data_IF_055433231182
#
_entry.id   IF_055433231182
#
_cell.length_a   1.000
_cell.length_b   1.000
_cell.length_c   1.000
_cell.angle_alpha   90.00
_cell.angle_beta   90.00
_cell.angle_gamma   90.00
#
_symmetry.space_group_name_H-M   'P 1'
#
loop_
_entity.id
_entity.type
_entity.pdbx_description
1 polymer ?
#
# COMPACT_ATOMS: atom_id res chain seq x y z
N UNK A 1 3.91 -22.90 -11.04
CA UNK A 1 3.94 -22.72 -9.84
C UNK A 1 3.99 -21.31 -8.84
N UNK A 2 5.62 -20.61 -9.65
CA UNK A 2 5.69 -19.57 -9.09
C UNK A 2 4.84 -18.21 -9.53
N UNK A 3 3.76 -18.26 -10.28
CA UNK A 3 3.16 -16.90 -10.70
C UNK A 3 1.64 -16.92 -8.83
N UNK A 4 1.49 -18.74 -8.76
CA UNK A 4 0.64 -18.70 -7.98
C UNK A 4 1.10 -17.88 -6.23
N UNK A 5 2.28 -18.34 -6.15
CA UNK A 5 3.29 -17.73 -4.47
C UNK A 5 3.10 -16.17 -4.55
N UNK A 6 3.31 -15.32 -5.92
CA UNK A 6 3.42 -14.34 -5.79
C UNK A 6 2.15 -13.61 -5.75
N UNK A 7 0.99 -14.07 -5.92
CA UNK A 7 -0.58 -13.61 -6.23
C UNK A 7 -0.90 -13.51 -4.22
N UNK A 8 -0.85 -14.84 -3.95
CA UNK A 8 -1.02 -14.80 -2.79
C UNK A 8 -0.14 -14.18 -1.34
N UNK A 9 1.37 -13.62 -1.93
CA UNK A 9 2.01 -13.24 -0.78
C UNK A 9 1.71 -11.80 -1.18
N UNK A 10 0.74 -11.34 -2.19
CA UNK A 10 0.61 -9.61 -2.81
C UNK A 10 -0.73 -9.58 -1.86
N UNK A 11 -1.48 -10.51 -1.54
CA UNK A 11 -2.96 -10.80 -1.04
C UNK A 11 -2.16 -10.76 1.06
N UNK A 12 -1.50 -11.15 0.95
CA UNK A 12 -0.67 -11.14 2.70
C UNK A 12 -0.24 -10.20 2.57
N UNK A 13 0.67 -9.30 1.55
CA UNK A 13 1.40 -8.17 2.16
C UNK A 13 0.46 -6.77 2.26
N UNK A 14 -0.63 -6.60 1.75
CA UNK A 14 -2.24 -5.92 1.57
C UNK A 14 -2.54 -5.87 3.05
N UNK A 15 -3.16 -7.07 3.21
CA UNK A 15 -3.45 -7.35 4.24
C UNK A 15 -2.94 -7.33 5.98
N UNK A 16 -1.74 -8.10 5.58
CA UNK A 16 -1.22 -8.32 7.03
C UNK A 16 0.05 -7.16 7.12
N UNK A 17 0.80 -7.44 6.45
CA UNK A 17 1.83 -6.64 6.26
C UNK A 17 2.52 -5.08 6.19
N UNK A 18 1.38 -4.59 5.19
CA UNK A 18 1.46 -3.12 5.16
C UNK A 18 0.16 -2.72 5.68
N UNK A 19 -1.28 -3.30 5.93
CA UNK A 19 -2.31 -3.16 6.17
C UNK A 19 -2.13 -3.47 7.96
N UNK A 20 -0.97 -3.10 8.45
CA UNK A 20 -1.04 -3.15 10.36
C UNK A 20 -2.02 -2.45 11.00
N UNK A 21 -2.32 -1.16 10.49
CA UNK A 21 -3.28 -0.43 10.60
C UNK A 21 -4.01 0.00 10.01
N UNK A 22 -5.31 1.09 10.80
CA UNK A 22 -6.17 1.33 9.96
C UNK A 22 -5.97 2.69 9.15
N UNK A 23 -5.10 3.19 9.05
CA UNK A 23 -4.27 4.16 8.26
C UNK A 23 -3.84 3.84 6.99
N UNK A 24 -2.72 3.12 7.46
CA UNK A 24 -2.15 1.86 6.23
C UNK A 24 -2.96 1.17 5.30
N UNK A 25 -4.53 0.90 6.21
CA UNK A 25 -5.13 0.02 5.53
C UNK A 25 -6.42 0.78 4.48
N UNK A 26 -6.95 1.45 4.94
CA UNK A 26 -7.77 2.19 4.36
C UNK A 26 -7.66 3.63 3.34
N UNK A 27 -6.13 4.33 4.18
CA UNK A 27 -5.79 5.32 3.31
C UNK A 27 -5.49 6.51 4.43
N UNK A 28 -5.06 7.24 4.20
CA UNK A 28 -5.13 8.71 5.13
C UNK A 28 -6.25 9.63 5.35
N UNK A 29 -6.19 10.62 6.14
CA UNK A 29 -7.63 11.46 6.31
C UNK A 29 -7.74 12.25 4.77
N UNK A 30 -9.22 12.45 5.26
CA UNK A 30 -9.24 13.52 4.00
C UNK A 30 -10.43 13.60 4.42
N UNK A 31 -10.97 15.43 4.63
CA UNK A 31 -12.14 16.14 5.30
C UNK A 31 -12.74 17.15 4.39
N UNK A 32 -13.46 17.80 4.54
CA UNK A 32 -14.00 18.59 3.63
C UNK A 32 -12.95 20.19 3.86
N UNK A 33 -12.22 20.97 2.88
CA UNK A 33 -11.60 21.87 2.83
C UNK A 33 -10.36 21.25 2.42
N UNK A 34 -9.83 20.17 2.04
CA UNK A 34 -8.69 19.21 1.95
C UNK A 34 -8.77 19.50 0.24
N UNK A 35 -8.17 20.10 -0.64
CA UNK A 35 -7.67 20.20 -1.71
C UNK A 35 -7.03 18.95 -2.42
N UNK A 36 -7.21 18.64 -3.22
CA UNK A 36 -6.92 17.22 -4.18
C UNK A 36 -5.53 17.68 -4.39
N UNK A 37 -4.88 18.80 -4.31
CA UNK A 37 -3.40 19.14 -4.98
C UNK A 37 -2.50 19.57 -3.04
N UNK A 38 -3.55 20.21 -2.41
CA UNK A 38 -2.70 20.91 -0.98
C UNK A 38 -3.95 20.03 0.00
N UNK A 39 -3.70 19.26 0.21
CA UNK A 39 -4.34 18.38 1.61
C UNK A 39 -3.25 17.88 2.32
N UNK A 40 -1.69 17.78 2.24
CA UNK A 40 -0.86 17.65 2.96
C UNK A 40 -0.17 16.33 2.95
N UNK A 41 -0.96 15.38 1.19
CA UNK A 41 -0.66 14.56 0.65
C UNK A 41 -0.96 13.28 1.38
N UNK A 42 -2.39 12.82 1.69
CA UNK A 42 -2.86 11.58 2.33
C UNK A 42 -1.90 10.48 1.97
N UNK A 43 -1.70 9.59 2.61
CA UNK A 43 -1.41 8.43 2.25
C UNK A 43 -2.53 7.05 1.79
N UNK A 44 -2.14 6.77 0.82
CA UNK A 44 -2.93 5.78 -0.15
C UNK A 44 -2.95 4.55 0.95
N UNK A 45 -4.37 3.82 0.95
CA UNK A 45 -4.13 2.42 1.30
C UNK A 45 -3.70 1.36 1.16
N UNK A 46 -2.84 0.35 1.91
CA UNK A 46 -2.22 -0.91 1.40
C UNK A 46 -2.59 -1.66 0.25
N UNK A 47 -4.36 -2.07 0.23
CA UNK A 47 -5.41 -2.33 -0.72
C UNK A 47 -4.94 -1.35 -1.90
N UNK A 48 -5.74 -0.48 -1.58
CA UNK A 48 -5.91 0.55 -3.12
C UNK A 48 -5.23 0.52 -3.77
N UNK A 49 -3.45 0.90 -3.45
CA UNK A 49 -2.22 1.52 -4.33
C UNK A 49 -1.50 -0.18 -4.51
N UNK A 50 -2.05 -1.45 -3.63
CA UNK A 50 -1.60 -2.72 -4.05
C UNK A 50 -2.81 -3.48 -5.48
N UNK A 51 -3.37 -4.37 -4.79
CA UNK A 51 -4.15 -5.61 -5.23
C UNK A 51 -4.91 -5.05 -6.13
N UNK A 52 -5.40 -3.74 -5.83
CA UNK A 52 -6.58 -3.40 -6.69
C UNK A 52 -6.26 -2.28 -7.68
N UNK A 53 -5.40 -1.22 -7.39
CA UNK A 53 -4.46 -0.96 -9.01
C UNK A 53 -4.12 -2.13 -9.96
N UNK A 54 -3.56 -3.09 -9.47
CA UNK A 54 -3.11 -3.95 -9.82
C UNK A 54 -4.07 -4.39 -11.06
N UNK A 55 -5.41 -4.76 -10.45
CA UNK A 55 -6.16 -5.64 -11.60
C UNK A 55 -6.70 -4.74 -12.29
N UNK A 56 -6.93 -3.47 -12.08
CA UNK A 56 -7.51 -2.30 -12.92
C UNK A 56 -6.64 -2.36 -14.23
N UNK A 57 -5.19 -2.19 -13.66
CA UNK A 57 -4.07 -2.09 -14.84
C UNK A 57 -4.14 -3.35 -15.17
N UNK A 58 -3.81 -4.34 -15.17
CA UNK A 58 -3.95 -5.84 -16.03
C UNK A 58 -5.06 -5.88 -16.88
N UNK A 59 -7.05 -5.69 -16.53
CA UNK A 59 -7.93 -6.29 -17.59
C UNK A 59 -7.82 -4.63 -18.67
N UNK A 60 -7.72 -3.73 -18.14
CA UNK A 60 -7.59 -2.58 -19.13
C UNK A 60 -6.98 -2.59 -20.22
N UNK A 61 -7.73 -2.22 -21.57
CA UNK A 61 -7.14 -2.66 -22.76
C UNK A 61 -6.11 -1.29 -23.25
N UNK A 62 -5.17 -1.93 -23.30
CA UNK A 62 -3.24 -1.04 -23.25
C UNK A 62 -3.50 -0.40 -24.80
N UNK A 63 -4.29 -0.98 -25.83
CA UNK A 63 -4.79 0.03 -27.00
C UNK A 63 -5.51 0.59 -27.26
N UNK A 64 -6.23 1.34 -25.98
CA UNK A 64 -6.95 2.27 -25.82
C UNK A 64 -6.61 3.55 -25.18
N UNK A 65 -7.05 4.59 -25.68
CA UNK A 65 -6.09 5.79 -25.51
C UNK A 65 -5.74 6.37 -23.52
N UNK A 66 -7.17 5.86 -22.93
CA UNK A 66 -6.76 5.85 -21.27
C UNK A 66 -6.61 4.32 -20.86
N UNK A 67 -6.78 3.29 -21.36
CA UNK A 67 -6.49 1.64 -21.09
C UNK A 67 -7.87 1.40 -20.87
N UNK A 68 -9.16 2.38 -21.60
CA UNK A 68 -10.62 1.96 -21.36
C UNK A 68 -10.62 -0.01 -21.28
N UNK A 69 -11.57 -0.44 -20.63
CA UNK A 69 -12.71 0.12 -19.30
C UNK A 69 -11.93 0.16 -18.00
N UNK A 70 -11.09 -0.66 -17.81
CA UNK A 70 -10.80 -1.08 -16.49
C UNK A 70 -9.82 0.16 -16.29
N UNK A 71 -8.94 0.11 -17.32
CA UNK A 71 -7.78 1.22 -17.30
C UNK A 71 -7.88 2.58 -16.44
N UNK A 72 -8.89 3.24 -16.38
CA UNK A 72 -9.07 4.33 -16.04
C UNK A 72 -10.11 4.64 -15.05
N UNK A 73 -10.15 5.12 -13.77
CA UNK A 73 -11.40 5.56 -13.17
C UNK A 73 -13.25 5.63 -14.29
N UNK A 74 -12.65 6.85 -14.80
CA UNK A 74 -14.24 7.14 -15.30
C UNK A 74 -14.73 6.27 -16.13
N UNK A 75 -14.38 5.29 -16.93
CA UNK A 75 -14.52 3.93 -17.53
C UNK A 75 -14.66 3.03 -17.08
N UNK A 76 -14.28 2.19 -16.18
CA UNK A 76 -14.37 1.15 -15.43
C UNK A 76 -15.94 0.90 -14.94
N UNK A 77 -16.31 1.28 -14.61
CA UNK A 77 -17.74 1.14 -14.52
C UNK A 77 -18.69 0.13 -15.98
N UNK A 78 -18.15 0.43 -16.69
CA UNK A 78 -18.55 0.30 -17.86
C UNK A 78 -18.32 -1.62 -18.74
N UNK A 79 -17.38 -1.58 -17.62
CA UNK A 79 -17.20 -3.13 -17.48
C UNK A 79 -17.62 -4.18 -16.12
N UNK A 80 -18.47 -4.74 -17.04
CA UNK A 80 -19.54 -5.58 -15.55
C UNK A 80 -17.97 -6.14 -14.81
N UNK A 81 -17.25 -6.49 -15.27
CA UNK A 81 -16.53 -6.90 -14.11
C UNK A 81 -15.65 -5.82 -13.47
N UNK A 82 -16.11 -4.98 -13.63
CA UNK A 82 -15.58 -3.54 -12.25
C UNK A 82 -16.17 -3.65 -10.91
N UNK A 83 -17.52 -4.30 -10.98
CA UNK A 83 -17.97 -4.39 -9.99
C UNK A 83 -17.92 -5.94 -8.85
N UNK A 84 -17.82 -6.65 -10.07
CA UNK A 84 -17.26 -8.13 -9.43
C UNK A 84 -15.23 -8.16 -8.92
N UNK A 85 -14.67 -7.11 -9.34
CA UNK A 85 -13.09 -7.09 -8.60
C UNK A 85 -13.91 -6.54 -7.54
N UNK A 86 -14.29 -4.62 -7.12
CA UNK A 86 -14.82 -4.57 -6.41
C UNK A 86 -15.79 -4.59 -5.04
N UNK A 87 -16.50 -6.27 -5.15
CA UNK A 87 -16.86 -7.22 -4.07
C UNK A 87 -16.04 -7.99 -3.66
N UNK A 88 -15.00 -8.22 -4.43
CA UNK A 88 -14.12 -9.12 -3.56
C UNK A 88 -12.78 -7.84 -2.86
N UNK A 89 -12.72 -6.81 -3.06
CA UNK A 89 -12.25 -5.38 -2.34
C UNK A 89 -13.09 -5.63 -1.09
N UNK A 90 -14.11 -5.14 -1.10
CA UNK A 90 -15.38 -5.05 -0.04
C UNK A 90 -15.07 -6.03 0.67
N UNK A 91 -14.90 -7.45 -0.02
CA UNK A 91 -14.63 -8.81 1.03
C UNK A 91 -12.77 -8.98 1.59
N UNK A 92 -12.26 -7.87 1.01
CA UNK A 92 -11.12 -7.44 1.70
C UNK A 92 -10.91 -7.02 3.31
N UNK A 93 -12.17 -6.13 3.44
CA UNK A 93 -11.99 -5.37 4.03
C UNK A 93 -12.60 -6.65 5.70
N UNK A 94 -13.92 -7.09 5.42
CA UNK A 94 -14.49 -8.09 5.99
C UNK A 94 -13.27 -8.78 6.96
N UNK A 95 -11.66 -9.53 5.69
CA UNK A 95 -11.35 -10.11 5.83
C UNK A 95 -10.33 -9.77 6.61
N UNK A 96 -9.64 -8.55 6.82
CA UNK A 96 -8.90 -7.45 7.55
C UNK A 96 -9.08 -7.58 8.67
N UNK A 97 -10.32 -7.24 9.06
CA UNK A 97 -11.16 -7.36 10.64
C UNK A 97 -11.52 -9.11 11.50
N UNK A 98 -11.53 -9.89 10.27
CA UNK A 98 -11.45 -11.16 10.83
C UNK A 98 -10.54 -11.95 11.14
N UNK A 99 -9.10 -11.51 10.76
CA UNK A 99 -7.94 -11.77 10.70
C UNK A 99 -7.52 -11.77 12.27
N UNK A 100 -8.19 -11.02 13.04
CA UNK A 100 -8.12 -10.52 14.51
C UNK A 100 -6.34 -10.16 15.13
N UNK A 101 -5.80 -9.31 13.85
CA UNK A 101 -4.64 -8.64 13.90
C UNK A 101 -4.76 -8.09 15.14
N UNK A 102 -4.41 -7.53 16.19
CA UNK A 102 -4.00 -5.95 17.22
C UNK A 102 -3.45 -4.71 15.72
N UNK A 103 -4.43 -4.06 15.82
CA UNK A 103 -4.68 -2.48 15.45
C UNK A 103 -5.34 -2.77 14.01
N UNK A 104 -5.86 -3.95 13.36
CA UNK A 104 -7.12 -4.28 12.84
C UNK A 104 -8.49 -3.85 13.01
N UNK A 105 -8.52 -2.48 13.59
CA UNK A 105 -9.92 -1.67 13.62
C UNK A 105 -10.53 -1.02 12.85
N UNK A 106 -11.98 -0.84 13.03
CA UNK A 106 -12.35 0.52 11.92
C UNK A 106 -12.32 2.00 12.44
N UNK A 107 -12.05 3.06 11.09
CA UNK A 107 -12.46 4.03 12.14
C UNK A 107 -13.51 4.35 13.11
N UNK A 108 -12.58 4.98 13.88
CA UNK A 108 -13.99 5.58 14.78
C UNK A 108 -13.60 7.45 15.20
N UNK A 109 -13.03 7.93 13.92
CA UNK A 109 -13.30 10.01 13.90
C UNK A 109 -14.53 10.13 13.21
N UNK A 110 -15.30 10.79 13.96
CA UNK A 110 -16.14 11.45 13.63
C UNK A 110 -16.14 11.79 12.19
N UNK A 111 -15.07 13.02 11.60
CA UNK A 111 -15.40 13.11 10.43
C UNK A 111 -15.13 11.47 9.12
N UNK A 112 -14.75 10.97 9.76
CA UNK A 112 -14.91 9.34 8.51
C UNK A 112 -16.46 8.84 8.52
N UNK A 113 -16.85 9.17 10.32
CA UNK A 113 -18.16 8.34 10.35
C UNK A 113 -19.35 8.94 9.68
N UNK A 114 -19.07 10.42 9.61
CA UNK A 114 -20.07 11.32 9.45
C UNK A 114 -20.07 11.44 7.75
N UNK A 115 -18.69 11.60 7.14
CA UNK A 115 -19.20 11.30 5.74
C UNK A 115 -19.68 10.26 5.21
N UNK A 116 -20.44 11.87 3.81
CA UNK A 116 -22.17 11.07 3.07
C UNK A 116 -21.43 11.45 1.89
N UNK A 117 -22.86 10.18 1.14
CA UNK A 117 -22.72 10.08 -0.07
C UNK A 117 -24.00 9.68 -1.12
N UNK A 118 -24.55 10.61 -2.02
CA UNK A 118 -26.15 9.77 -2.43
C UNK A 118 -25.89 9.10 -3.77
N UNK A 119 -26.88 8.24 -3.66
CA UNK A 119 -27.16 7.36 -4.79
C UNK A 119 -27.96 7.35 -5.19
N UNK A 120 -28.82 6.77 -6.02
CA UNK A 120 -29.88 6.18 -6.69
C UNK A 120 -30.15 4.97 -5.95
N UNK A 121 -31.61 4.64 -5.59
CA UNK A 121 -31.59 3.37 -5.10
C UNK A 121 -32.52 2.20 -6.70
N UNK A 122 -32.79 1.56 -6.16
CA UNK A 122 -33.83 0.29 -7.19
C UNK A 122 -34.93 1.43 -7.25
N UNK A 123 -35.47 2.27 -6.36
CA UNK A 123 -36.68 2.75 -6.79
C UNK A 123 -36.84 4.47 -7.28
N UNK A 124 -35.46 4.81 -8.06
CA UNK A 124 -34.91 5.83 -8.73
C UNK A 124 -35.16 7.14 -7.29
N UNK A 125 -35.19 6.57 -6.54
CA UNK A 125 -34.80 7.61 -5.29
C UNK A 125 -33.29 8.02 -4.54
N UNK A 126 -33.14 9.22 -4.56
CA UNK A 126 -31.93 10.06 -3.99
C UNK A 126 -31.70 9.38 -2.46
N UNK A 127 -30.49 8.85 -2.25
CA UNK A 127 -30.98 8.31 -1.08
C UNK A 127 -29.40 8.70 -0.37
N UNK A 128 -28.95 9.55 1.10
CA UNK A 128 -27.90 9.83 1.69
C UNK A 128 -27.83 8.99 2.21
N UNK A 129 -25.93 8.06 2.22
CA UNK A 129 -26.03 7.10 3.04
C UNK A 129 -24.35 7.37 3.69
N UNK A 130 -24.17 7.05 4.99
CA UNK A 130 -22.58 7.46 5.72
C UNK A 130 -21.92 6.27 5.78
N UNK A 131 -20.19 6.15 6.06
CA UNK A 131 -19.77 5.70 6.41
C UNK A 131 -20.07 4.87 7.80
N UNK A 132 -20.98 5.29 8.73
CA UNK A 132 -20.74 4.49 10.23
C UNK A 132 -22.23 3.35 9.67
N UNK A 133 -22.76 3.86 9.04
CA UNK A 133 -23.90 3.01 8.78
C UNK A 133 -23.37 1.28 7.67
N UNK A 134 -22.31 1.71 6.87
CA UNK A 134 -21.82 -0.06 6.08
C UNK A 134 -20.96 -0.66 7.24
N UNK A 135 -20.23 -0.28 7.65
CA UNK A 135 -19.30 -1.09 8.89
C UNK A 135 -19.64 -2.78 9.14
N UNK A 136 -20.82 -2.58 9.59
CA UNK A 136 -21.60 -4.14 9.51
C UNK A 136 -22.29 -4.54 8.24
N UNK A 137 -21.96 -5.17 7.57
CA UNK A 137 -22.52 -5.90 6.10
C UNK A 137 -23.75 -6.49 6.45
N UNK A 138 -23.45 -7.15 7.80
CA UNK A 138 -24.90 -8.18 7.70
C UNK A 138 -26.20 -7.04 7.91
N UNK A 139 -26.42 -5.84 8.42
CA UNK A 139 -26.86 -4.63 8.49
C UNK A 139 -27.54 -4.28 7.05
N UNK A 140 -26.46 -4.25 6.15
CA UNK A 140 -26.76 -4.66 4.39
C UNK A 140 -27.55 -5.50 4.15
N UNK A 141 -27.86 -6.85 4.70
CA UNK A 141 -27.95 -7.86 4.51
C UNK A 141 -27.27 -8.70 3.32
N UNK A 142 -25.79 -8.72 3.23
CA UNK A 142 -25.58 -9.76 2.65
C UNK A 142 -24.20 -9.77 2.81
N UNK A 143 -23.41 -11.35 2.76
CA UNK A 143 -22.24 -11.50 2.85
C UNK A 143 -21.76 -12.15 1.68
N UNK A 144 -20.38 -12.78 2.15
CA UNK A 144 -19.68 -13.49 1.33
C UNK A 144 -19.41 -15.01 1.47
N UNK A 145 -19.92 -16.09 0.41
CA UNK A 145 -19.42 -17.45 0.63
C UNK A 145 -18.10 -17.77 0.95
N UNK A 146 -17.30 -18.32 2.01
CA UNK A 146 -16.79 -18.28 2.64
C UNK A 146 -16.25 -19.79 2.00
N UNK A 147 -15.00 -20.72 2.11
CA UNK A 147 -14.38 -21.65 2.14
C UNK A 147 -14.77 -22.23 3.87
N UNK A 148 -15.25 -23.42 3.97
CA UNK A 148 -15.43 -23.88 5.01
C UNK A 148 -14.09 -24.51 5.76
N UNK A 149 -12.78 -24.06 5.07
CA UNK A 149 -11.32 -24.66 5.71
C UNK A 149 -11.43 -23.56 6.85
N UNK A 150 -10.30 -23.73 7.86
CA UNK A 150 -9.95 -23.48 8.66
C UNK A 150 -9.46 -22.13 8.58
N UNK A 151 -8.45 -22.00 7.59
CA UNK A 151 -7.06 -20.94 7.13
C UNK A 151 -7.30 -20.38 5.58
N UNK A 152 -7.34 -19.14 5.49
CA UNK A 152 -7.00 -18.66 3.99
C UNK A 152 -5.74 -19.19 3.40
N UNK A 153 -5.63 -19.59 1.72
CA UNK A 153 -4.52 -20.14 1.02
C UNK A 153 -3.44 -18.88 1.38
N UNK A 154 -3.93 -17.65 1.28
CA UNK A 154 -2.91 -16.29 2.01
C UNK A 154 -2.36 -16.00 2.88
N UNK A 155 -3.02 -17.00 3.93
CA UNK A 155 -2.89 -16.78 5.24
C UNK A 155 -1.26 -16.68 6.09
N UNK A 156 -0.89 -18.12 5.16
CA UNK A 156 0.53 -18.15 5.60
C UNK A 156 1.52 -17.82 4.31
N UNK A 157 1.31 -17.04 3.79
CA UNK A 157 1.93 -16.56 2.33
C UNK A 157 3.10 -14.98 2.52
N UNK A 158 3.72 -15.29 3.96
CA UNK A 158 4.57 -14.40 4.55
C UNK A 158 5.86 -14.82 4.01
N UNK A 159 6.91 -14.05 2.85
CA UNK A 159 8.22 -14.07 2.29
C UNK A 159 8.83 -15.07 3.27
N UNK A 160 9.66 -16.25 2.65
CA UNK A 160 10.50 -16.83 3.50
C UNK A 160 11.83 -15.93 3.85
N UNK A 161 12.19 -16.03 5.29
CA UNK A 161 13.40 -15.89 5.75
C UNK A 161 14.62 -15.58 5.07
N UNK A 162 15.00 -14.55 4.78
CA UNK A 162 16.49 -14.04 3.76
C UNK A 162 17.66 -15.07 4.67
N UNK A 163 17.96 -16.14 4.05
CA UNK A 163 19.72 -17.05 4.36
C UNK A 163 20.57 -15.72 4.64
N UNK A 164 21.20 -15.76 5.76
CA UNK A 164 22.48 -14.89 6.20
C UNK A 164 23.44 -15.09 5.27
N UNK A 165 23.96 -16.43 4.77
CA UNK A 165 24.60 -17.18 3.47
C UNK A 165 24.22 -16.62 2.42
N UNK A 166 23.15 -15.95 2.33
CA UNK A 166 22.78 -15.22 0.79
C UNK A 166 23.05 -13.63 0.68
N UNK A 167 23.29 -12.87 2.02
CA UNK A 167 23.54 -11.52 1.81
C UNK A 167 25.14 -11.59 2.13
N UNK A 168 25.58 -10.06 1.56
CA UNK A 168 26.75 -9.91 1.83
C UNK A 168 26.81 -8.10 2.56
N UNK A 169 27.67 -7.71 2.92
CA UNK A 169 27.53 -6.21 3.56
C UNK A 169 27.80 -5.63 2.68
N UNK A 170 26.92 -4.55 1.86
CA UNK A 170 26.81 -3.19 1.22
C UNK A 170 28.29 -3.09 0.68
N UNK A 171 28.65 -3.27 -0.66
CA UNK A 171 29.94 -2.55 -0.95
C UNK A 171 29.57 -1.49 -1.75
N UNK A 172 30.64 -0.04 -0.62
CA UNK A 172 30.51 1.41 -1.43
C UNK A 172 29.53 2.14 -0.69
N UNK A 173 29.48 3.46 -0.79
CA UNK A 173 28.94 4.15 0.42
C UNK A 173 27.39 4.51 -0.13
N UNK A 174 26.34 4.10 0.96
CA UNK A 174 25.15 4.57 0.43
C UNK A 174 25.01 6.01 0.99
N UNK A 175 24.62 7.00 0.78
CA UNK A 175 24.65 8.07 1.64
C UNK A 175 23.51 7.92 2.66
N UNK A 176 23.19 8.97 3.69
CA UNK A 176 22.36 8.79 4.64
C UNK A 176 21.22 10.27 4.04
N UNK A 177 19.86 9.75 4.42
CA UNK A 177 18.42 10.80 3.70
C UNK A 177 19.26 12.40 4.47
N UNK A 178 19.81 12.29 5.26
CA UNK A 178 20.29 13.83 5.82
C UNK A 178 21.10 14.26 4.64
N UNK A 179 22.08 13.77 4.46
CA UNK A 179 22.78 14.42 3.20
C UNK A 179 22.40 14.43 1.56
N UNK A 180 21.18 13.77 1.80
CA UNK A 180 20.08 14.12 0.36
C UNK A 180 19.45 15.57 0.28
N UNK A 181 19.68 16.12 -0.73
CA UNK A 181 18.77 17.54 -1.25
C UNK A 181 17.73 16.72 -1.65
N UNK A 182 16.29 17.03 -0.82
CA UNK A 182 14.96 16.49 -1.39
C UNK A 182 14.47 18.28 -2.25
N UNK A 183 13.63 18.08 -2.92
CA UNK A 183 12.53 16.44 -3.21
C UNK A 183 13.65 16.14 -4.09
N UNK A 184 13.80 15.05 -4.63
CA UNK A 184 14.48 13.59 -5.71
C UNK A 184 13.61 13.36 -6.85
N UNK A 185 14.09 13.56 -7.66
CA UNK A 185 13.39 13.10 -9.25
C UNK A 185 13.73 11.60 -8.99
N UNK A 186 12.90 10.72 -9.12
CA UNK A 186 12.90 9.47 -9.42
C UNK A 186 12.60 8.39 -10.99
N UNK A 187 13.38 9.54 -11.29
CA UNK A 187 13.86 8.79 -12.94
C UNK A 187 14.54 7.65 -13.02
N UNK A 188 14.99 7.41 -12.30
CA UNK A 188 16.53 6.29 -11.73
C UNK A 188 15.95 5.61 -10.85
N UNK A 189 16.61 4.17 -10.58
CA UNK A 189 17.35 4.06 -9.20
C UNK A 189 17.28 4.86 -7.59
N UNK A 190 16.66 4.93 -6.69
CA UNK A 190 17.31 5.95 -5.47
C UNK A 190 17.39 4.73 -4.62
N UNK A 191 18.80 5.20 -4.29
CA UNK A 191 19.22 4.06 -2.89
C UNK A 191 19.62 5.07 -1.74
N UNK A 192 19.24 4.86 -0.52
CA UNK A 192 19.62 5.72 0.56
C UNK A 192 19.61 5.09 2.21
N UNK A 193 20.36 5.24 2.83
CA UNK A 193 19.94 4.60 4.30
C UNK A 193 19.08 6.03 5.21
N UNK A 194 17.93 5.16 6.04
CA UNK A 194 16.96 5.83 6.65
C UNK A 194 17.48 5.85 7.66
N UNK A 195 17.76 6.21 9.02
CA UNK A 195 17.92 6.25 10.56
C UNK A 195 16.22 5.74 11.26
N UNK A 196 16.74 4.45 11.93
CA UNK A 196 15.54 3.79 12.34
C UNK A 196 15.61 4.24 13.70
N UNK A 197 14.29 4.41 13.95
CA UNK A 197 13.76 4.64 15.98
C UNK A 197 14.27 4.18 16.71
N UNK A 198 14.37 2.77 16.51
CA UNK A 198 14.77 2.08 17.53
C UNK A 198 15.61 1.05 16.90
N UNK A 199 16.28 0.08 17.56
CA UNK A 199 16.86 -1.61 17.23
C UNK A 199 17.21 -2.36 18.22
N UNK A 200 16.59 -3.63 17.78
CA UNK A 200 16.27 -4.84 18.85
C UNK A 200 15.25 -5.25 19.02
N UNK A 201 14.25 -4.18 18.87
CA UNK A 201 12.93 -4.46 19.67
C UNK A 201 12.76 -6.00 19.68
N UNK A 202 12.04 -5.96 21.47
CA UNK A 202 11.59 -7.59 21.83
C UNK A 202 10.74 -7.17 21.18
N UNK A 203 9.71 -9.00 21.14
CA UNK A 203 8.10 -8.78 20.91
C UNK A 203 6.77 -7.81 22.04
N UNK A 204 7.51 -7.49 22.54
CA UNK A 204 6.48 -7.04 24.01
C UNK A 204 6.54 -5.52 22.92
N UNK A 205 7.46 -5.13 22.52
CA UNK A 205 7.72 -3.85 22.13
C UNK A 205 6.71 -3.79 20.60
N UNK A 206 7.31 -4.83 19.89
CA UNK A 206 6.61 -4.60 18.36
C UNK A 206 5.02 -5.15 18.37
N UNK A 207 4.74 -5.98 19.80
CA UNK A 207 3.14 -5.76 20.00
C UNK A 207 2.44 -4.25 20.17
N UNK A 208 3.30 -3.28 20.63
CA UNK A 208 2.51 -2.27 21.30
C UNK A 208 2.59 -1.09 20.36
N UNK A 209 3.42 -1.30 19.05
CA UNK A 209 3.86 0.08 17.98
C UNK A 209 4.65 -1.27 16.63
N UNK A 210 4.06 -0.48 15.54
CA UNK A 210 4.54 -1.00 13.93
C UNK A 210 5.49 -0.06 13.72
N UNK A 211 6.54 -0.33 13.34
CA UNK A 211 7.63 -0.22 12.64
C UNK A 211 7.52 0.50 11.00
N UNK A 212 7.25 1.64 10.59
CA UNK A 212 6.58 1.47 9.24
C UNK A 212 7.32 2.64 8.79
N UNK A 213 7.98 2.52 7.61
CA UNK A 213 8.58 3.50 6.49
C UNK A 213 7.75 4.24 5.64
N UNK A 214 7.50 5.65 6.19
CA UNK A 214 6.75 6.48 5.21
C UNK A 214 7.32 7.53 3.76
N UNK A 215 7.28 7.46 3.10
CA UNK A 215 7.61 8.04 1.94
C UNK A 215 6.41 9.18 1.68
N UNK A 216 6.84 10.19 1.88
CA UNK A 216 5.97 11.42 1.44
C UNK A 216 6.16 12.49 1.05
N UNK A 217 5.44 13.39 0.49
CA UNK A 217 5.76 14.16 -0.42
C UNK A 217 5.93 13.86 -2.31
N UNK A 218 5.46 12.30 -2.51
CA UNK A 218 5.33 12.09 -3.24
C UNK A 218 4.29 12.74 -4.85
N UNK A 219 5.21 13.87 -5.59
CA UNK A 219 4.57 14.60 -6.61
C UNK A 219 5.16 14.02 -7.50
N UNK A 220 3.83 13.84 -8.55
CA UNK A 220 3.93 13.55 -10.36
C UNK A 220 2.66 13.90 -11.01
N UNK A 221 3.04 13.81 -11.85
CA UNK A 221 1.69 14.19 -13.06
C UNK A 221 1.25 12.70 -12.95
N UNK A 222 -0.61 12.93 -12.21
CA UNK A 222 -1.34 11.92 -12.45
C UNK A 222 -2.16 11.51 -13.99
N UNK A 223 -1.87 12.38 -14.78
CA UNK A 223 -2.62 12.26 -16.02
C UNK A 223 -2.03 10.64 -17.03
N UNK A 224 -1.08 9.65 -16.19
CA UNK A 224 -0.58 8.56 -16.79
C UNK A 224 -0.77 7.52 -15.37
N UNK A 225 -0.58 6.70 -15.80
CA UNK A 225 -0.50 5.36 -14.58
C UNK A 225 1.10 5.67 -13.77
N UNK A 226 1.31 5.56 -12.80
CA UNK A 226 2.73 5.61 -12.34
C UNK A 226 2.68 4.17 -11.18
N UNK A 227 4.06 3.89 -11.28
CA UNK A 227 4.24 2.74 -10.18
C UNK A 227 6.27 2.88 -10.16
N UNK A 228 6.37 2.57 -9.01
CA UNK A 228 7.40 2.50 -8.04
C UNK A 228 7.47 1.04 -7.12
N UNK A 229 8.99 0.44 -7.06
CA UNK A 229 8.85 -0.43 -6.18
C UNK A 229 9.67 -0.03 -5.13
N UNK A 230 9.42 -0.77 -3.71
CA UNK A 230 10.18 -0.03 -2.57
C UNK A 230 10.68 -1.50 -2.44
N UNK A 231 12.43 -1.79 -2.42
CA UNK A 231 12.87 -2.40 -1.56
C UNK A 231 13.51 -2.30 -0.12
N UNK A 232 13.91 -2.59 0.90
CA UNK A 232 14.20 -3.04 1.71
C UNK A 232 15.16 -3.36 2.22
N UNK A 233 16.93 -2.97 3.02
CA UNK A 233 17.97 -3.59 3.04
C UNK A 233 18.10 -4.77 2.01
N UNK A 234 18.07 -4.71 0.78
CA UNK A 234 18.29 -5.38 -0.06
C UNK A 234 20.24 -5.71 -0.26
N UNK A 235 20.26 -6.55 0.54
CA UNK A 235 22.15 -6.90 0.70
C UNK A 235 22.27 -8.72 -0.13
N UNK A 236 21.54 -8.71 -1.17
CA UNK A 236 21.73 -10.46 -1.60
C UNK A 236 22.58 -10.36 -2.42
N UNK A 237 23.27 -11.60 -2.36
CA UNK A 237 24.55 -12.10 -3.38
C UNK A 237 24.61 -11.46 -5.07
N UNK A 238 25.85 -11.34 -5.19
CA UNK A 238 25.58 -11.38 -6.81
C UNK A 238 25.27 -12.70 -7.28
N UNK A 239 24.33 -13.26 -8.26
CA UNK A 239 24.07 -14.40 -8.86
C UNK A 239 22.93 -15.32 -7.92
N UNK A 240 22.49 -15.02 -6.73
CA UNK A 240 21.62 -15.62 -6.15
C UNK A 240 20.01 -15.19 -7.04
N UNK A 241 19.15 -16.50 -6.98
CA UNK A 241 18.12 -16.24 -7.49
C UNK A 241 17.14 -15.04 -6.52
N UNK A 242 16.38 -14.10 -7.19
CA UNK A 242 15.68 -13.53 -6.60
C UNK A 242 14.23 -13.71 -7.54
N UNK A 243 12.91 -13.06 -6.57
CA UNK A 243 12.02 -13.31 -7.10
C UNK A 243 11.36 -12.15 -6.46
N UNK A 244 9.76 -12.14 -7.10
CA UNK A 244 8.92 -10.70 -7.20
C UNK A 244 8.17 -10.65 -5.62
N UNK A 245 8.06 -11.40 -5.14
CA UNK A 245 7.80 -11.56 -3.66
C UNK A 245 9.00 -11.76 -2.85
N UNK A 246 10.37 -11.33 -3.05
CA UNK A 246 11.26 -12.07 -1.92
C UNK A 246 10.75 -10.93 -0.70
N UNK A 247 11.74 -11.16 0.82
CA UNK A 247 11.51 -10.85 1.50
C UNK A 247 11.90 -8.68 1.88
N UNK A 248 12.45 -8.49 1.27
CA UNK A 248 13.49 -7.20 0.72
C UNK A 248 12.24 -6.80 -0.17
N UNK A 249 11.25 -7.17 -0.50
CA UNK A 249 10.16 -6.15 -1.39
C UNK A 249 9.23 -6.30 -0.12
N UNK A 250 9.30 -4.35 0.20
CA UNK A 250 8.24 -3.86 0.81
C UNK A 250 6.72 -3.91 0.22
N UNK A 251 6.90 -3.62 -1.02
CA UNK A 251 5.74 -3.34 -1.60
C UNK A 251 5.85 -2.38 -2.92
N UNK A 252 4.38 -1.70 -3.41
CA UNK A 252 5.14 -0.68 -4.70
C UNK A 252 3.89 0.57 -4.14
N UNK A 253 4.20 1.54 -4.57
CA UNK A 253 3.37 2.71 -5.03
C UNK A 253 2.46 2.90 -6.50
N UNK A 254 1.41 2.56 -6.66
CA UNK A 254 1.03 2.31 -7.69
C UNK A 254 -0.35 3.33 -7.72
N UNK A 255 -0.57 4.67 -8.85
CA UNK A 255 -1.72 5.32 -9.00
C UNK A 255 -2.57 4.52 -10.30
N UNK A 256 -3.25 4.44 -10.33
CA UNK A 256 -4.41 5.01 -11.70
C UNK A 256 -4.57 6.70 -11.88
N UNK A 257 -4.30 6.99 -13.23
CA UNK A 257 -4.93 8.22 -13.13
C UNK A 257 -5.71 8.56 -12.81
N UNK A 258 -5.67 10.34 -11.83
CA UNK A 258 -6.75 10.90 -11.38
C UNK A 258 -6.77 12.16 -11.40
N UNK A 259 -5.85 13.27 -12.29
CA UNK A 259 -5.37 14.08 -12.28
C UNK A 259 -6.66 15.09 -11.83
N UNK A 260 -6.60 16.19 -11.03
CA UNK A 260 -7.60 17.58 -11.02
C UNK A 260 -7.90 18.00 -12.11
N UNK A 261 -9.00 18.55 -12.45
CA UNK A 261 -9.15 19.34 -13.55
C UNK A 261 -8.01 20.92 -13.90
N UNK A 262 -7.91 21.15 -12.43
CA UNK A 262 -7.00 22.54 -13.09
C UNK A 262 -5.38 21.89 -12.37
N UNK A 263 -5.30 21.17 -12.40
CA UNK A 263 -3.80 20.36 -11.95
C UNK A 263 -3.49 19.17 -12.37
N UNK A 264 -2.38 19.14 -13.06
CA UNK A 264 -1.54 17.93 -13.52
C UNK A 264 -1.09 17.56 -12.81
N UNK A 265 -0.82 17.98 -11.43
CA UNK A 265 0.45 17.19 -10.63
C UNK A 265 -0.21 17.20 -9.21
N UNK A 266 -0.24 15.51 -8.74
CA UNK A 266 -0.93 15.30 -7.50
C UNK A 266 -0.06 14.51 -6.55
N UNK A 267 -0.35 15.39 -5.48
CA UNK A 267 0.10 14.95 -4.42
C UNK A 267 0.13 13.96 -3.56
N UNK A 268 0.75 12.73 -2.39
CA UNK A 268 0.61 11.43 -2.27
C UNK A 268 1.59 11.48 -1.48
N UNK A 269 1.58 10.11 -0.54
CA UNK A 269 2.06 9.43 0.19
C UNK A 269 2.32 8.14 0.71
N UNK A 270 2.93 7.23 1.15
CA UNK A 270 3.23 5.96 1.00
C UNK A 270 3.48 5.36 2.10
N UNK A 271 3.16 4.44 3.10
CA UNK A 271 3.12 3.05 3.79
C UNK A 271 3.89 2.06 3.85
N UNK A 272 4.50 1.73 4.27
CA UNK A 272 5.09 -0.18 4.29
C UNK A 272 5.47 -0.42 5.73
N UNK A 273 4.72 -1.38 6.16
CA UNK A 273 5.29 -2.00 7.56
C UNK A 273 6.54 -2.90 7.33
N UNK A 274 7.25 -2.47 8.13
CA UNK A 274 9.00 -3.38 8.25
C UNK A 274 8.78 -4.04 9.60
N UNK A 275 8.14 -4.22 10.72
CA UNK A 275 8.10 -5.17 11.59
C UNK A 275 8.32 -6.53 11.31
N UNK A 276 7.91 -7.61 10.27
CA UNK A 276 7.73 -8.38 9.64
C UNK A 276 9.35 -8.69 8.58
N UNK A 277 9.89 -7.06 7.87
CA UNK A 277 10.28 -7.27 7.15
C UNK A 277 11.76 -7.13 7.92
N UNK A 278 12.21 -6.61 8.63
CA UNK A 278 13.46 -6.52 8.98
C UNK A 278 13.97 -8.12 10.13
N UNK A 279 12.60 -8.48 10.60
CA UNK A 279 13.08 -9.78 10.88
C UNK A 279 13.52 -11.01 9.78
N UNK A 280 12.95 -11.16 8.47
CA UNK A 280 12.95 -11.69 7.63
C UNK A 280 14.60 -11.33 6.68
N UNK A 281 14.72 -10.02 6.89
CA UNK A 281 16.23 -9.34 6.19
C UNK A 281 17.54 -9.61 7.04
N UNK A 282 17.37 -10.24 8.47
CA UNK A 282 18.00 -10.26 9.32
C UNK A 282 18.72 -8.90 9.64
N UNK A 283 17.99 -7.83 9.75
CA UNK A 283 18.35 -6.27 9.96
C UNK A 283 17.91 -6.01 11.12
N UNK A 284 17.09 -6.67 12.21
CA UNK A 284 16.55 -5.73 13.34
C UNK A 284 17.56 -5.42 14.14
N UNK A 285 18.86 -5.78 14.17
CA UNK A 285 20.01 -4.75 15.11
C UNK A 285 20.61 -3.61 14.38
N UNK A 286 20.39 -3.79 13.00
CA UNK A 286 21.31 -2.30 12.50
C UNK A 286 20.14 -1.08 12.57
N UNK A 287 20.99 -0.05 12.85
CA UNK A 287 21.25 1.52 12.72
C UNK A 287 20.06 2.09 11.79
N UNK A 288 20.75 1.24 10.57
CA UNK A 288 19.40 2.33 9.31
C UNK A 288 19.37 1.45 8.62
N UNK A 289 17.98 1.84 8.01
CA UNK A 289 17.63 0.59 7.15
C UNK A 289 18.15 1.30 5.72
N UNK A 290 18.46 0.51 4.20
CA UNK A 290 18.44 1.09 3.56
C UNK A 290 17.65 0.78 2.68
N UNK A 291 16.81 1.81 2.16
CA UNK A 291 15.71 1.68 1.11
C UNK A 291 16.13 2.03 -0.03
N UNK A 292 15.46 1.54 -1.07
CA UNK A 292 15.75 1.28 -2.29
C UNK A 292 14.45 1.28 -3.39
N UNK A 293 14.07 2.49 -3.86
CA UNK A 293 12.73 2.55 -4.70
C UNK A 293 13.46 2.48 -6.17
N UNK A 294 12.80 1.92 -6.58
CA UNK A 294 12.46 1.49 -8.35
C UNK A 294 12.00 2.34 -8.76
N UNK A 295 12.13 3.04 -10.08
CA UNK A 295 10.88 3.38 -10.75
C UNK A 295 10.60 2.24 -11.65
N UNK A 296 9.47 2.01 -12.31
CA UNK A 296 8.67 1.09 -13.32
C UNK A 296 8.25 1.80 -14.54
N UNK A 297 6.79 2.88 -13.95
CA UNK A 297 6.35 3.56 -15.34
C UNK A 297 5.72 4.50 -14.89
N UNK A 298 5.78 5.69 -15.66
CA UNK A 298 5.23 7.40 -15.47
C UNK A 298 6.15 7.82 -13.96
N UNK A 299 7.47 7.62 -14.14
CA UNK A 299 8.28 8.30 -12.90
C UNK A 299 8.90 9.16 -13.40
N UNK A 300 9.12 9.44 -14.51
CA UNK A 300 9.96 10.64 -15.13
C UNK A 300 9.64 11.78 -14.84
N UNK A 301 8.65 12.12 -14.27
CA UNK A 301 8.63 13.66 -13.92
C UNK A 301 8.54 13.08 -11.67
N UNK A 302 8.36 12.33 -11.44
CA UNK A 302 7.86 11.54 -10.17
C UNK A 302 8.97 12.10 -9.42
N UNK A 303 8.65 13.08 -8.18
CA UNK A 303 9.66 13.25 -7.35
C UNK A 303 8.97 13.00 -5.51
N UNK A 304 9.85 12.32 -4.88
CA UNK A 304 9.93 12.03 -3.69
C UNK A 304 10.68 13.21 -2.82
N UNK A 305 9.60 13.92 -1.56
CA UNK A 305 10.37 15.08 -0.73
C UNK A 305 10.46 14.71 0.45
N UNK A 306 10.45 13.79 1.56
CA UNK A 306 10.72 13.02 2.34
C UNK A 306 10.34 11.29 2.32
N UNK A 307 11.87 11.12 3.36
CA UNK A 307 11.24 9.59 3.60
C UNK A 307 12.06 9.59 4.99
N UNK A 308 11.19 8.79 5.75
CA UNK A 308 11.38 8.51 7.27
C UNK A 308 10.99 7.16 7.57
N UNK A 309 11.42 6.83 8.66
CA UNK A 309 10.49 5.76 9.70
C UNK A 309 10.13 5.73 11.51
N UNK A 310 9.14 5.68 11.34
CA UNK A 310 8.62 6.17 13.08
C UNK A 310 7.97 4.72 13.29
N UNK A 311 8.19 5.12 14.62
CA UNK A 311 6.65 3.88 15.37
C UNK A 311 5.60 4.76 15.65
N UNK A 312 4.50 3.32 15.06
CA UNK A 312 3.45 3.78 14.68
C UNK A 312 2.69 3.11 16.59
N UNK A 313 2.05 3.63 17.15
CA UNK A 313 1.31 2.75 18.16
C UNK A 313 0.07 1.97 17.59
N UNK A 314 0.07 0.85 17.40
CA UNK A 314 -1.02 0.05 17.73
C UNK A 314 -1.91 0.41 18.51
N UNK A 315 -2.82 0.83 18.31
CA UNK A 315 -4.00 1.63 18.98
C UNK A 315 -4.62 -0.03 19.85
N UNK A 316 -4.95 -0.12 20.64
CA UNK A 316 -5.17 -1.13 21.88
C UNK A 316 -6.95 -0.90 21.44
#
# INVERSE_FOLDING_TARGET
MPIISNKNYTVYRDLVRNGGDTISFFGGEYRAGNSPVDNGDPSVGSVEAGSHTAVHRWIGDPTQPNNEDMGNFYSAGYDPVFYVHHSNVDRMWKLWKELGIKGHKEPTDPDWLNASYVFYDENEELVRVYNKDCVNIRKLNYDFIENSKEVFPWRKSRPARRSKNSQVEPTGPVETVDKIKFPVRLNKILKVKVKRPAVNRSEAEKAKANEVLFIKKIRYDSGKFVKFDVFVNDKVKPGEITTPCDPEYAGGFAQIPHNDMRNMFMGSSARFGLSELLEDTNTEGEEYATVTLVPRTGCDDLTVGEIKIQLVPIVA
#
